data_IF_895095159674
#
_entry.id   IF_895095159674
#
_cell.length_a   1.000
_cell.length_b   1.000
_cell.length_c   1.000
_cell.angle_alpha   90.00
_cell.angle_beta   90.00
_cell.angle_gamma   90.00
#
_symmetry.space_group_name_H-M   'P 1'
#
loop_
_entity.id
_entity.type
_entity.pdbx_description
1 polymer ?
#
# COMPACT_ATOMS: atom_id res chain seq x y z
N UNK A 1 12.01 33.15 -64.37
CA UNK A 1 13.55 33.95 -65.64
C UNK A 1 14.40 33.89 -64.78
N UNK A 2 15.45 34.04 -64.87
CA UNK A 2 17.22 34.76 -64.40
C UNK A 2 17.40 34.26 -63.12
N UNK A 3 18.71 33.97 -62.52
CA UNK A 3 19.41 33.82 -62.60
C UNK A 3 20.22 35.69 -62.22
N UNK A 4 21.66 35.81 -61.52
CA UNK A 4 22.70 35.13 -61.43
C UNK A 4 22.55 34.78 -59.94
N UNK A 5 23.99 34.53 -59.54
CA UNK A 5 24.76 33.83 -58.16
C UNK A 5 25.95 34.33 -57.83
N UNK A 6 26.45 34.43 -57.05
CA UNK A 6 28.06 34.28 -56.19
C UNK A 6 28.75 35.70 -55.98
N UNK A 7 30.10 36.02 -55.41
CA UNK A 7 30.44 35.24 -54.16
C UNK A 7 31.72 36.02 -53.29
N UNK A 8 32.17 35.67 -52.40
CA UNK A 8 33.57 36.26 -52.03
C UNK A 8 33.96 36.49 -50.87
N UNK A 9 34.78 36.31 -49.97
CA UNK A 9 35.57 36.67 -48.71
C UNK A 9 36.84 37.39 -48.57
N UNK A 10 37.72 38.11 -47.91
CA UNK A 10 38.04 36.88 -46.53
C UNK A 10 38.91 38.01 -45.19
N UNK A 11 39.05 37.32 -44.43
CA UNK A 11 40.04 37.26 -43.15
C UNK A 11 40.72 38.88 -43.16
N UNK A 12 40.93 39.18 -41.71
CA UNK A 12 42.60 39.07 -41.28
C UNK A 12 42.71 38.95 -39.86
N UNK A 13 43.46 38.74 -39.48
CA UNK A 13 44.16 38.05 -37.62
C UNK A 13 44.84 39.31 -37.00
N UNK A 14 44.68 39.25 -35.73
CA UNK A 14 46.02 39.21 -34.78
C UNK A 14 46.05 38.90 -33.32
N UNK A 15 46.84 38.93 -32.47
CA UNK A 15 46.87 38.03 -31.24
C UNK A 15 47.06 38.91 -29.83
N UNK A 16 47.22 38.03 -29.02
CA UNK A 16 46.83 38.58 -27.25
C UNK A 16 48.12 39.21 -26.93
N UNK A 17 48.52 39.87 -25.93
CA UNK A 17 49.30 39.18 -25.12
C UNK A 17 48.49 38.67 -23.32
N UNK A 18 49.14 37.93 -22.48
CA UNK A 18 48.74 37.51 -21.75
C UNK A 18 49.37 38.39 -19.99
N UNK A 19 48.97 38.28 -19.07
CA UNK A 19 50.13 38.39 -17.87
C UNK A 19 49.02 37.52 -16.30
N UNK A 20 50.41 37.21 -15.87
CA UNK A 20 50.03 36.58 -14.73
C UNK A 20 50.55 37.05 -13.10
N UNK A 21 50.30 37.10 -12.37
CA UNK A 21 50.72 36.55 -11.29
C UNK A 21 50.00 36.20 -9.11
N UNK A 22 49.93 35.57 -8.90
CA UNK A 22 50.02 35.19 -7.61
C UNK A 22 49.05 36.09 -6.16
N UNK A 23 48.31 34.77 -5.78
CA UNK A 23 47.94 34.34 -4.48
C UNK A 23 47.60 34.87 -3.48
N UNK A 24 46.70 34.19 -2.28
CA UNK A 24 46.52 34.17 -0.56
C UNK A 24 44.65 34.61 -0.78
N UNK A 25 44.26 33.84 0.08
CA UNK A 25 43.10 34.06 0.54
C UNK A 25 42.14 32.88 0.97
N UNK A 26 41.74 32.71 1.95
CA UNK A 26 40.77 31.88 2.49
C UNK A 26 39.51 32.44 2.76
N UNK A 27 38.38 31.79 2.48
CA UNK A 27 36.75 31.44 3.40
C UNK A 27 36.00 31.67 2.73
N UNK A 28 35.06 30.59 2.25
CA UNK A 28 33.66 30.26 2.74
C UNK A 28 32.53 31.05 2.19
N UNK A 29 31.27 30.53 1.42
CA UNK A 29 30.40 31.51 0.45
C UNK A 29 29.35 30.73 -0.21
N UNK A 30 29.02 29.47 -0.13
CA UNK A 30 27.63 29.12 -0.28
C UNK A 30 26.92 28.87 -1.87
N UNK A 31 26.04 28.20 -2.36
CA UNK A 31 25.78 28.45 -3.57
C UNK A 31 25.44 26.99 -4.55
N UNK A 32 25.07 25.59 -3.48
CA UNK A 32 24.60 24.35 -4.35
C UNK A 32 23.39 24.23 -4.97
N UNK A 33 22.87 24.62 -6.21
CA UNK A 33 21.74 24.81 -6.55
C UNK A 33 21.34 23.11 -7.05
N UNK A 34 21.01 22.30 -6.65
CA UNK A 34 20.67 20.66 -6.44
C UNK A 34 19.19 20.65 -7.31
N UNK A 35 19.04 21.07 -8.84
CA UNK A 35 18.26 20.70 -8.90
C UNK A 35 18.18 19.18 -9.74
N UNK A 36 18.01 18.56 -8.67
CA UNK A 36 17.50 17.01 -8.84
C UNK A 36 15.89 16.85 -8.12
N UNK A 37 15.05 16.81 -9.22
CA UNK A 37 13.69 16.10 -8.89
C UNK A 37 13.52 14.62 -8.84
N UNK A 38 14.06 14.06 -7.57
CA UNK A 38 14.17 12.68 -7.31
C UNK A 38 13.10 11.69 -7.11
N UNK A 39 13.08 10.83 -7.99
CA UNK A 39 12.03 9.88 -7.50
C UNK A 39 11.99 9.44 -6.96
N UNK A 40 11.21 9.57 -5.40
CA UNK A 40 11.26 8.81 -3.94
C UNK A 40 9.49 7.79 -3.97
N UNK A 41 8.81 7.51 -5.34
CA UNK A 41 7.81 6.60 -4.67
C UNK A 41 8.48 5.40 -4.55
N UNK A 42 8.46 4.74 -2.51
CA UNK A 42 8.98 3.30 -2.70
C UNK A 42 9.92 2.49 -3.24
N UNK A 43 11.16 2.88 -2.94
CA UNK A 43 12.55 2.28 -3.18
C UNK A 43 12.47 1.02 -3.84
N UNK A 44 12.70 0.45 -4.72
CA UNK A 44 12.89 -0.94 -5.01
C UNK A 44 14.21 -1.37 -3.70
N UNK A 45 14.43 -2.58 -3.86
CA UNK A 45 15.39 -3.28 -3.24
C UNK A 45 16.58 -2.64 -3.62
N UNK A 46 17.91 -2.94 -3.24
CA UNK A 46 18.92 -2.59 -3.41
C UNK A 46 19.32 -3.78 -4.87
N UNK A 47 20.36 -3.31 -5.81
CA UNK A 47 20.21 -4.25 -6.68
C UNK A 47 21.37 -5.16 -5.86
N UNK A 48 21.87 -4.86 -4.83
CA UNK A 48 22.54 -5.98 -4.04
C UNK A 48 21.94 -6.62 -2.72
N UNK A 49 20.68 -6.67 -2.53
CA UNK A 49 19.55 -7.63 -1.80
C UNK A 49 19.54 -8.99 -1.78
N UNK A 50 19.67 -9.56 -0.79
CA UNK A 50 19.65 -11.02 -0.30
C UNK A 50 18.10 -11.56 -0.48
N UNK A 51 16.96 -10.45 -1.04
CA UNK A 51 15.75 -10.87 -1.27
C UNK A 51 15.18 -11.73 -2.20
N UNK A 52 15.43 -13.06 -1.92
CA UNK A 52 14.75 -14.57 -2.65
C UNK A 52 13.63 -14.21 -3.24
N UNK A 53 12.60 -14.08 -2.01
CA UNK A 53 10.91 -14.95 -1.93
C UNK A 53 10.17 -13.14 -1.53
N UNK A 54 9.08 -13.49 -2.41
CA UNK A 54 7.65 -12.52 -2.38
C UNK A 54 6.58 -13.35 -2.08
N UNK A 55 5.90 -13.66 -0.55
CA UNK A 55 4.87 -14.29 -0.52
C UNK A 55 3.75 -13.05 -0.68
N UNK A 56 2.20 -13.81 -1.74
CA UNK A 56 1.84 -12.06 -2.23
C UNK A 56 0.64 -13.07 -1.87
N UNK A 57 -0.40 -12.67 -0.92
CA UNK A 57 -1.38 -13.05 -0.18
C UNK A 57 -2.89 -12.72 -0.57
N UNK A 58 -3.75 -12.94 -0.58
CA UNK A 58 -4.96 -12.61 -0.01
C UNK A 58 -5.23 -12.53 1.33
N UNK A 59 -6.53 -11.76 1.47
CA UNK A 59 -7.09 -10.93 2.87
C UNK A 59 -8.17 -12.20 3.10
N UNK A 60 -9.04 -12.06 2.47
CA UNK A 60 -10.43 -12.46 2.81
C UNK A 60 -10.61 -14.02 2.46
N UNK A 61 -10.93 -14.99 3.28
CA UNK A 61 -10.89 -16.40 3.48
C UNK A 61 -10.39 -16.96 3.39
N UNK A 62 -8.80 -16.31 2.93
CA UNK A 62 -7.32 -16.62 2.85
C UNK A 62 -6.90 -16.57 4.26
N UNK A 63 -6.65 -15.38 5.06
CA UNK A 63 -5.77 -14.92 6.23
C UNK A 63 -6.70 -14.52 7.30
N UNK A 64 -7.77 -14.24 6.98
CA UNK A 64 -8.80 -13.91 7.76
C UNK A 64 -10.02 -14.51 7.55
N UNK A 65 -11.24 -14.94 8.73
CA UNK A 65 -12.79 -15.90 8.03
C UNK A 65 -13.52 -14.20 8.11
N UNK A 66 -13.69 -13.56 7.43
CA UNK A 66 -15.17 -12.57 7.24
C UNK A 66 -16.21 -12.42 6.13
N UNK A 67 -16.02 -12.45 5.15
CA UNK A 67 -17.11 -12.66 4.10
C UNK A 67 -17.90 -13.75 4.05
N UNK A 68 -17.42 -14.80 4.51
CA UNK A 68 -17.92 -16.44 4.56
C UNK A 68 -18.51 -16.79 5.90
N UNK A 69 -18.49 -15.28 7.17
CA UNK A 69 -19.63 -15.34 8.45
C UNK A 69 -20.67 -14.45 7.81
N UNK A 70 -20.64 -13.59 6.86
CA UNK A 70 -21.64 -12.45 6.69
C UNK A 70 -22.89 -13.12 5.91
N UNK A 71 -22.24 -14.21 4.81
CA UNK A 71 -23.44 -15.07 4.53
C UNK A 71 -23.34 -16.34 5.19
N UNK A 72 -23.01 -16.67 5.77
CA UNK A 72 -22.88 -17.99 6.94
C UNK A 72 -22.40 -18.83 6.41
N UNK A 73 -21.47 -18.97 5.29
CA UNK A 73 -21.30 -20.27 4.45
C UNK A 73 -20.16 -20.86 5.22
N UNK A 74 -18.89 -20.58 6.34
CA UNK A 74 -18.47 -20.70 7.06
C UNK A 74 -19.14 -21.75 7.70
N UNK A 75 -20.02 -21.34 8.57
CA UNK A 75 -20.95 -22.15 9.47
C UNK A 75 -21.67 -23.39 8.50
N UNK A 76 -22.18 -23.51 7.47
CA UNK A 76 -22.58 -24.47 6.62
C UNK A 76 -21.33 -25.64 6.83
N UNK A 77 -20.43 -24.48 6.52
CA UNK A 77 -18.83 -25.96 5.51
C UNK A 77 -18.51 -26.50 6.75
N UNK A 78 -18.31 -26.19 8.16
CA UNK A 78 -17.51 -26.45 9.20
C UNK A 78 -18.65 -26.56 10.49
N UNK A 79 -20.29 -26.62 10.45
CA UNK A 79 -20.73 -27.34 11.24
C UNK A 79 -21.21 -25.96 12.49
N UNK A 80 -20.45 -24.84 12.24
CA UNK A 80 -20.93 -23.53 13.26
C UNK A 80 -22.69 -23.67 12.84
N UNK A 81 -22.69 -22.44 14.33
CA UNK A 81 -24.45 -22.54 14.24
C UNK A 81 -24.16 -21.08 13.24
N UNK A 82 -24.69 -20.83 11.91
CA UNK A 82 -25.29 -20.15 11.16
C UNK A 82 -25.47 -18.13 11.62
N UNK A 83 -27.00 -18.64 12.66
CA UNK A 83 -27.01 -17.55 13.00
C UNK A 83 -26.04 -16.52 13.92
N UNK A 84 -25.30 -16.70 14.59
CA UNK A 84 -24.23 -16.70 15.26
C UNK A 84 -22.62 -16.12 14.42
N UNK A 85 -22.63 -17.03 13.23
CA UNK A 85 -21.85 -16.16 12.26
C UNK A 85 -21.61 -15.19 11.88
N UNK A 86 -23.21 -15.24 11.41
CA UNK A 86 -23.54 -13.94 10.96
C UNK A 86 -23.30 -12.69 11.63
N UNK A 87 -23.91 -12.65 13.09
CA UNK A 87 -23.93 -11.48 13.97
C UNK A 87 -22.49 -11.58 14.45
N UNK A 88 -21.71 -12.34 14.23
CA UNK A 88 -20.23 -11.86 14.83
C UNK A 88 -19.26 -11.23 13.27
N UNK A 89 -19.92 -11.73 12.38
CA UNK A 89 -19.70 -10.75 11.49
C UNK A 89 -20.13 -9.39 10.65
N UNK A 90 -21.25 -8.88 11.16
CA UNK A 90 -22.04 -7.89 11.52
C UNK A 90 -21.17 -7.13 12.54
N UNK A 91 -21.10 -7.82 13.59
CA UNK A 91 -20.77 -6.76 14.16
C UNK A 91 -18.68 -6.50 14.13
N UNK A 92 -18.13 -6.94 13.16
CA UNK A 92 -16.78 -6.98 12.55
C UNK A 92 -17.13 -5.75 11.86
N UNK A 93 -17.85 -5.94 10.52
CA UNK A 93 -18.14 -5.39 9.78
C UNK A 93 -18.40 -3.82 10.24
N UNK A 94 -19.11 -3.92 11.22
CA UNK A 94 -19.59 -2.41 11.80
C UNK A 94 -18.05 -1.68 12.45
N UNK A 95 -17.17 -2.57 13.08
CA UNK A 95 -15.95 -1.99 13.46
C UNK A 95 -14.88 -1.91 12.21
N UNK A 96 -14.82 -2.39 11.35
CA UNK A 96 -14.03 -1.93 10.03
C UNK A 96 -14.41 -0.88 9.55
N UNK A 97 -15.80 -0.66 9.29
CA UNK A 97 -16.36 0.71 8.95
C UNK A 97 -16.26 2.12 9.61
N UNK A 98 -16.45 1.45 11.04
CA UNK A 98 -16.22 2.70 11.89
C UNK A 98 -14.95 3.00 12.22
N UNK A 99 -13.92 2.01 12.21
CA UNK A 99 -12.67 2.55 12.23
C UNK A 99 -12.35 3.18 10.92
N UNK A 100 -12.69 2.93 9.65
CA UNK A 100 -12.38 3.27 8.51
C UNK A 100 -12.76 5.01 8.52
N UNK A 101 -14.12 5.36 9.10
CA UNK A 101 -14.41 6.52 8.93
C UNK A 101 -13.88 7.23 10.43
N UNK A 102 -14.03 7.14 11.36
CA UNK A 102 -13.28 7.82 12.70
C UNK A 102 -11.94 8.09 12.47
N UNK A 103 -11.36 7.31 12.08
CA UNK A 103 -9.57 7.67 12.07
C UNK A 103 -8.57 7.09 10.54
N UNK A 104 -9.28 6.96 9.46
CA UNK A 104 -8.59 6.57 8.22
C UNK A 104 -9.33 7.61 6.76
N UNK A 105 -9.87 8.27 7.38
CA UNK A 105 -10.96 9.12 6.29
C UNK A 105 -11.86 8.75 5.17
N UNK A 106 -12.58 7.36 5.64
CA UNK A 106 -13.30 6.86 4.84
C UNK A 106 -14.02 7.66 3.76
N UNK A 107 -14.89 8.14 4.83
CA UNK A 107 -16.36 9.26 4.25
C UNK A 107 -15.65 10.52 3.39
N UNK A 108 -14.21 10.66 2.97
CA UNK A 108 -13.52 11.26 2.35
C UNK A 108 -13.06 10.72 1.19
N UNK A 109 -12.68 9.32 1.27
CA UNK A 109 -11.93 8.80 0.35
C UNK A 109 -12.53 7.48 -0.43
N UNK A 110 -13.66 7.12 0.07
CA UNK A 110 -14.28 6.38 -1.20
C UNK A 110 -14.74 6.53 -2.12
N UNK A 111 -14.88 7.90 -3.09
CA UNK A 111 -15.15 7.96 -4.54
C UNK A 111 -13.54 7.94 -4.81
N UNK A 112 -12.25 8.60 -3.94
CA UNK A 112 -11.18 8.62 -4.73
C UNK A 112 -9.97 7.50 -4.25
N UNK A 113 -10.46 6.59 -3.93
CA UNK A 113 -9.59 5.39 -3.36
C UNK A 113 -8.40 4.80 -4.51
N UNK A 114 -7.23 4.77 -3.89
CA UNK A 114 -6.10 4.31 -4.35
C UNK A 114 -5.66 3.17 -4.29
N UNK A 115 -4.98 2.48 -5.53
CA UNK A 115 -4.43 1.16 -5.25
C UNK A 115 -3.06 1.07 -4.48
N UNK A 116 -2.28 1.53 -3.97
CA UNK A 116 -1.23 1.66 -2.81
C UNK A 116 -1.11 3.22 -2.36
N UNK A 117 -0.88 3.14 -0.80
CA UNK A 117 -0.76 4.46 0.16
C UNK A 117 0.09 5.01 -0.35
N UNK A 118 1.11 5.28 -1.53
CA UNK A 118 2.49 6.14 -1.69
C UNK A 118 1.72 6.66 -3.35
N UNK A 119 0.91 6.40 -3.99
CA UNK A 119 0.36 6.52 -5.32
C UNK A 119 0.11 8.07 -5.68
N UNK A 120 -0.35 8.70 -4.65
CA UNK A 120 -0.61 10.15 -5.03
C UNK A 120 0.59 10.87 -4.43
N UNK A 121 1.72 10.07 -3.68
CA UNK A 121 2.42 11.29 -2.39
C UNK A 121 3.33 12.37 -3.40
N UNK A 122 3.27 12.32 -4.92
CA UNK A 122 3.85 13.12 -6.15
C UNK A 122 3.59 14.94 -5.49
N UNK A 123 2.46 14.72 -4.93
CA UNK A 123 1.79 16.36 -4.66
C UNK A 123 1.56 16.20 -3.36
N UNK A 124 2.14 16.06 -2.28
CA UNK A 124 2.58 16.37 -1.11
C UNK A 124 3.62 17.23 -0.93
N UNK A 125 3.27 18.05 -0.10
CA UNK A 125 4.78 18.98 -0.14
C UNK A 125 5.46 18.74 1.37
N UNK A 126 5.20 17.49 2.00
CA UNK A 126 5.92 17.30 3.50
C UNK A 126 6.20 18.02 4.37
N UNK A 127 4.56 18.57 4.44
CA UNK A 127 4.73 19.77 5.51
C UNK A 127 3.98 18.65 6.78
N UNK A 128 4.27 19.42 8.22
CA UNK A 128 3.73 18.70 9.40
C UNK A 128 1.96 18.55 9.28
N UNK A 129 1.66 17.56 9.65
CA UNK A 129 0.13 17.50 9.90
C UNK A 129 -0.35 17.59 10.82
N UNK A 130 0.21 17.31 12.68
CA UNK A 130 0.02 17.47 13.69
C UNK A 130 -0.89 18.63 14.26
N UNK A 131 -0.73 19.73 13.31
CA UNK A 131 -1.48 20.75 13.29
C UNK A 131 -2.84 20.92 12.45
N UNK A 132 -2.78 20.06 11.56
CA UNK A 132 -3.64 19.91 10.42
C UNK A 132 -5.30 19.77 10.54
N UNK A 133 -6.15 20.87 10.07
CA UNK A 133 -7.53 20.45 10.15
C UNK A 133 -8.55 20.12 8.99
N UNK A 134 -8.33 18.62 9.00
CA UNK A 134 -8.87 18.29 7.78
C UNK A 134 -10.25 18.12 7.89
N UNK A 135 -10.93 18.45 9.11
CA UNK A 135 -12.45 19.10 8.75
C UNK A 135 -12.93 20.00 8.15
N UNK A 136 -12.03 20.88 8.17
CA UNK A 136 -12.04 22.30 7.61
C UNK A 136 -11.36 22.90 6.26
N UNK A 137 -10.77 21.75 6.06
CA UNK A 137 -9.49 22.43 4.79
C UNK A 137 -10.42 22.59 3.18
N UNK A 138 -11.84 22.24 3.07
CA UNK A 138 -12.72 22.29 2.54
C UNK A 138 -12.07 21.27 0.61
N UNK A 139 -12.02 20.18 1.16
CA UNK A 139 -11.69 18.88 0.23
C UNK A 139 -12.36 19.02 -0.59
N UNK A 140 -13.70 18.30 -0.13
CA UNK A 140 -14.61 17.89 -0.65
C UNK A 140 -15.87 19.51 -1.85
N UNK A 141 -15.27 20.73 -1.77
CA UNK A 141 -15.45 21.72 -2.32
C UNK A 141 -14.67 21.88 -3.33
N UNK A 142 -13.35 21.45 -3.44
CA UNK A 142 -11.98 21.10 -3.84
C UNK A 142 -12.23 20.28 -5.01
N UNK A 143 -12.84 19.50 -4.61
CA UNK A 143 -13.00 17.89 -5.90
C UNK A 143 -14.54 18.53 -6.50
N UNK A 144 -15.08 19.16 -6.09
CA UNK A 144 -16.39 19.45 -7.33
C UNK A 144 -15.90 20.84 -8.15
N UNK A 145 -15.21 21.72 -7.20
CA UNK A 145 -14.51 22.38 -8.49
C UNK A 145 -13.48 22.18 -9.59
N UNK A 146 -12.95 20.84 -9.01
CA UNK A 146 -11.93 20.20 -10.15
C UNK A 146 -12.54 19.65 -11.04
N UNK A 147 -13.45 19.13 -10.77
CA UNK A 147 -14.55 18.40 -11.64
C UNK A 147 -15.53 19.60 -12.49
N UNK A 148 -15.71 20.53 -12.10
CA UNK A 148 -15.56 22.06 -12.97
C UNK A 148 -14.96 22.38 -13.92
N UNK A 149 -13.78 23.12 -13.59
CA UNK A 149 -12.56 23.58 -14.21
C UNK A 149 -11.75 23.23 -14.81
N UNK A 150 -12.25 22.10 -16.03
CA UNK A 150 -11.46 21.78 -17.08
C UNK A 150 -11.48 22.94 -18.37
N UNK A 151 -12.59 23.38 -18.52
CA UNK A 151 -12.37 24.59 -19.24
C UNK A 151 -11.82 25.63 -18.76
N UNK A 152 -11.22 26.60 -17.69
CA UNK A 152 -10.54 27.10 -17.45
C UNK A 152 -9.50 27.37 -15.94
N UNK A 153 -8.44 27.47 -15.74
CA UNK A 153 -7.65 28.00 -14.38
C UNK A 153 -6.71 27.05 -13.55
N UNK A 154 -6.67 25.57 -13.61
CA UNK A 154 -5.56 24.81 -13.40
C UNK A 154 -5.41 24.92 -11.90
N UNK A 155 -6.01 25.83 -10.93
CA UNK A 155 -5.80 25.83 -9.76
C UNK A 155 -6.35 24.50 -9.07
N UNK A 156 -7.94 24.05 -9.10
CA UNK A 156 -8.59 23.71 -8.31
C UNK A 156 -7.76 22.38 -7.74
N UNK A 157 -7.85 21.45 -9.15
CA UNK A 157 -7.07 20.00 -8.90
C UNK A 157 -5.92 19.52 -8.14
N UNK A 158 -5.01 20.81 -8.44
CA UNK A 158 -3.88 20.91 -7.61
C UNK A 158 -3.53 21.25 -6.19
N UNK A 159 -4.37 21.61 -5.66
CA UNK A 159 -5.18 21.86 -4.55
C UNK A 159 -6.13 21.02 -3.80
N UNK A 160 -6.72 20.09 -4.03
CA UNK A 160 -7.64 18.95 -4.68
C UNK A 160 -6.84 17.88 -4.14
N UNK A 161 -5.36 17.46 -5.17
CA UNK A 161 -4.44 16.44 -5.18
C UNK A 161 -3.74 16.08 -3.43
N UNK A 162 -2.95 17.66 -3.63
CA UNK A 162 -2.72 17.96 -2.52
C UNK A 162 -3.28 17.39 -1.17
N UNK A 163 -4.46 17.94 -0.71
CA UNK A 163 -5.12 17.34 0.40
C UNK A 163 -5.41 16.20 0.40
N UNK A 164 -5.66 15.34 -1.01
CA UNK A 164 -5.94 13.64 -0.78
C UNK A 164 -4.37 13.52 -0.52
N UNK A 165 -3.11 13.54 -1.07
CA UNK A 165 -2.11 13.29 -0.68
C UNK A 165 -1.52 13.31 0.75
N UNK A 166 -2.36 14.37 1.60
CA UNK A 166 -2.40 14.73 2.85
C UNK A 166 -3.13 13.49 4.49
N UNK A 167 -4.04 13.24 3.23
CA UNK A 167 -4.96 12.13 3.53
C UNK A 167 -3.79 10.74 3.84
N UNK A 168 -3.89 10.55 2.72
CA UNK A 168 -3.33 9.13 2.48
C UNK A 168 -1.88 9.24 3.35
N UNK A 169 -1.25 10.22 3.53
CA UNK A 169 -0.07 10.24 4.30
C UNK A 169 -0.27 9.94 5.87
N UNK A 170 -1.48 10.49 6.20
CA UNK A 170 -2.18 10.61 7.67
C UNK A 170 -2.61 9.79 8.15
N UNK A 171 -3.20 8.73 6.98
CA UNK A 171 -3.84 7.10 6.93
C UNK A 171 -2.20 6.23 7.63
N UNK A 172 -0.97 6.75 6.78
CA UNK A 172 0.20 5.86 6.67
C UNK A 172 0.80 6.30 8.03
N UNK A 173 0.58 7.70 8.72
CA UNK A 173 1.40 7.96 9.44
C UNK A 173 0.07 7.28 11.17
N UNK A 174 -1.11 7.33 11.02
CA UNK A 174 -1.61 6.65 11.97
C UNK A 174 -1.91 4.48 11.74
N UNK A 175 -1.36 4.46 11.18
CA UNK A 175 -0.92 2.97 10.75
C UNK A 175 0.31 2.70 11.45
N UNK A 176 1.23 3.07 10.90
CA UNK A 176 2.38 3.26 11.72
C UNK A 176 2.23 3.60 13.08
N UNK A 177 2.05 4.42 13.63
CA UNK A 177 2.04 4.25 15.30
C UNK A 177 1.18 3.25 15.84
N UNK A 178 -0.20 2.57 14.97
CA UNK A 178 -1.25 2.31 16.29
C UNK A 178 -1.27 0.87 15.52
N UNK A 179 -0.32 0.13 14.67
CA UNK A 179 -0.22 -1.08 14.31
C UNK A 179 -0.11 -2.22 15.04
N UNK A 180 0.74 -1.96 16.14
CA UNK A 180 0.85 -2.55 17.51
C UNK A 180 -0.14 -2.55 18.55
N UNK A 181 -0.88 -1.59 18.19
CA UNK A 181 -1.35 -0.98 19.56
C UNK A 181 -3.22 -0.87 19.34
N UNK A 182 -3.59 -1.01 18.40
CA UNK A 182 -5.06 -0.93 17.93
C UNK A 182 -5.86 -0.77 18.70
N UNK A 183 -5.95 -1.16 20.24
CA UNK A 183 -6.69 -0.62 21.10
C UNK A 183 -6.46 0.44 21.69
N UNK A 184 -5.11 1.14 21.58
CA UNK A 184 -4.97 2.39 21.90
C UNK A 184 -5.40 3.62 20.58
N UNK A 185 -5.43 2.91 19.37
CA UNK A 185 -6.68 4.12 18.67
C UNK A 185 -8.21 3.95 18.55
N UNK A 186 -8.61 2.34 18.95
CA UNK A 186 -9.90 2.29 19.10
C UNK A 186 -10.57 3.09 20.60
N UNK A 187 -9.70 3.73 21.53
CA UNK A 187 -9.98 3.67 23.15
C UNK A 187 -10.21 2.88 24.00
N UNK A 188 -10.51 2.80 25.39
CA UNK A 188 -10.90 2.01 26.12
C UNK A 188 -12.28 0.88 25.59
N UNK A 189 -13.39 1.77 25.71
CA UNK A 189 -14.91 0.97 25.36
C UNK A 189 -14.42 -0.25 23.91
N UNK A 190 -14.65 1.06 22.96
CA UNK A 190 -13.89 0.22 21.90
C UNK A 190 -13.00 -1.07 21.45
N UNK A 191 -12.03 -0.90 22.59
CA UNK A 191 -11.03 -2.04 22.61
C UNK A 191 -11.55 -3.55 23.42
N UNK A 192 -12.61 -2.90 24.25
CA UNK A 192 -12.93 -4.17 25.15
C UNK A 192 -13.96 -4.87 24.23
N UNK A 193 -14.82 -4.57 23.59
CA UNK A 193 -15.81 -5.01 22.94
C UNK A 193 -14.99 -5.70 21.67
N UNK A 194 -14.36 -5.21 21.10
CA UNK A 194 -12.73 -5.34 19.46
C UNK A 194 -12.29 -7.00 20.29
N UNK A 195 -11.72 -7.05 21.50
CA UNK A 195 -10.94 -8.07 22.22
C UNK A 195 -11.91 -9.22 22.66
N UNK A 196 -13.17 -9.26 23.17
CA UNK A 196 -14.26 -9.81 23.10
C UNK A 196 -14.88 -10.56 21.82
N UNK A 197 -15.04 -9.67 20.69
CA UNK A 197 -15.05 -10.09 19.27
C UNK A 197 -14.32 -10.84 18.76
N UNK A 198 -13.27 -10.78 18.96
CA UNK A 198 -11.88 -11.17 18.12
C UNK A 198 -11.86 -12.45 19.03
N UNK A 199 -12.10 -12.50 20.47
CA UNK A 199 -12.17 -14.03 20.86
C UNK A 199 -13.44 -14.82 19.99
N UNK A 200 -14.09 -14.31 20.23
CA UNK A 200 -15.98 -15.04 19.90
C UNK A 200 -15.20 -15.88 17.88
N UNK A 201 -15.17 -14.67 17.16
CA UNK A 201 -14.38 -15.17 16.04
C UNK A 201 -13.52 -15.99 16.14
N UNK A 202 -12.29 -16.30 16.68
CA UNK A 202 -11.27 -16.36 16.81
C UNK A 202 -11.98 -18.51 17.18
N UNK A 203 -12.86 -18.41 18.43
CA UNK A 203 -13.52 -19.33 18.57
C UNK A 203 -14.02 -20.04 18.13
N UNK A 204 -15.41 -19.64 17.17
CA UNK A 204 -16.11 -20.14 16.05
C UNK A 204 -15.59 -20.35 15.01
N UNK A 205 -14.08 -19.65 14.58
CA UNK A 205 -12.84 -20.00 13.12
C UNK A 205 -12.15 -21.17 13.18
N UNK A 206 -12.54 -22.03 14.53
CA UNK A 206 -11.23 -23.16 15.11
C UNK A 206 -9.62 -22.34 14.88
N UNK A 207 -9.58 -21.21 15.57
CA UNK A 207 -8.27 -20.24 14.95
C UNK A 207 -7.49 -20.52 13.88
N UNK A 208 -8.49 -20.24 12.95
CA UNK A 208 -8.36 -20.03 11.54
C UNK A 208 -6.90 -18.94 11.27
N UNK A 209 -7.26 -17.78 11.97
CA UNK A 209 -6.06 -16.98 11.62
C UNK A 209 -4.80 -17.37 12.70
N UNK A 210 -5.05 -17.65 13.88
CA UNK A 210 -4.04 -18.10 14.69
C UNK A 210 -2.89 -19.36 14.12
N UNK A 211 -3.67 -19.65 12.73
CA UNK A 211 -2.81 -20.56 11.87
C UNK A 211 -2.18 -19.56 10.75
N UNK A 212 -2.94 -18.98 10.22
CA UNK A 212 -2.58 -18.20 9.10
C UNK A 212 -1.32 -17.15 9.79
N UNK A 213 -1.33 -16.97 10.93
CA UNK A 213 -0.56 -16.10 11.48
C UNK A 213 1.13 -16.62 11.78
N UNK A 214 1.06 -18.14 12.13
CA UNK A 214 2.36 -18.47 11.80
C UNK A 214 2.82 -18.78 10.86
N UNK A 215 2.65 -18.71 9.55
CA UNK A 215 3.31 -18.34 7.98
C UNK A 215 3.35 -17.09 8.03
N UNK A 216 2.74 -16.42 8.05
CA UNK A 216 2.95 -14.60 8.13
C UNK A 216 4.55 -14.55 9.21
N UNK A 217 3.97 -15.24 10.39
CA UNK A 217 5.84 -15.14 11.43
C UNK A 217 6.64 -15.65 10.94
N UNK A 218 7.05 -16.49 10.57
CA UNK A 218 8.17 -17.21 9.56
C UNK A 218 8.09 -16.48 8.39
N UNK A 219 7.42 -16.12 7.49
CA UNK A 219 7.98 -15.73 6.74
C UNK A 219 8.62 -13.96 6.95
N UNK A 220 7.80 -13.19 8.07
CA UNK A 220 8.13 -11.96 8.65
C UNK A 220 9.73 -12.35 9.42
N UNK A 221 10.11 -13.24 9.82
CA UNK A 221 11.66 -13.07 10.97
C UNK A 221 12.87 -13.90 9.83
N UNK A 222 12.27 -14.20 8.59
CA UNK A 222 13.86 -14.29 7.36
C UNK A 222 13.68 -13.08 6.54
N UNK A 223 14.97 -12.77 6.41
CA UNK A 223 15.87 -11.68 5.83
C UNK A 223 15.90 -11.54 4.45
N UNK A 224 15.69 -12.84 4.07
CA UNK A 224 15.18 -13.27 2.62
C UNK A 224 14.11 -13.40 2.25
N UNK A 225 12.97 -13.08 2.67
CA UNK A 225 11.81 -12.89 2.28
C UNK A 225 11.22 -11.94 2.74
N UNK A 226 9.68 -11.90 2.15
CA UNK A 226 8.68 -10.43 2.43
C UNK A 226 7.18 -10.82 2.36
N UNK A 227 6.15 -10.70 2.67
CA UNK A 227 5.03 -10.41 3.17
C UNK A 227 4.44 -9.51 2.31
N UNK A 228 3.44 -9.74 1.16
CA UNK A 228 2.75 -8.38 0.64
C UNK A 228 1.25 -8.73 0.24
N UNK A 229 0.80 -8.12 0.81
CA UNK A 229 -1.46 -8.31 0.56
C UNK A 229 -1.83 -7.66 -0.53
N UNK A 230 -2.75 -8.47 -1.27
CA UNK A 230 -3.63 -7.90 -2.54
C UNK A 230 -4.76 -8.27 -2.02
N UNK A 231 -6.00 -7.37 -1.88
CA UNK A 231 -7.45 -7.87 -1.35
C UNK A 231 -7.83 -6.97 -2.48
N UNK A 232 -9.26 -7.56 -3.16
CA UNK A 232 -10.14 -6.73 -3.95
C UNK A 232 -11.13 -5.73 -2.75
N UNK A 233 -10.93 -5.97 -1.65
CA UNK A 233 -11.46 -4.85 -0.69
C UNK A 233 -10.72 -3.27 -1.14
N UNK A 234 -11.78 -2.12 -1.14
CA UNK A 234 -10.57 -0.51 -1.47
C UNK A 234 -9.66 -0.69 -0.08
N UNK A 235 -9.09 0.27 -0.30
CA UNK A 235 -7.10 0.00 0.48
C UNK A 235 -7.63 0.81 1.80
N UNK A 236 -8.73 1.68 1.93
CA UNK A 236 -9.71 2.37 3.06
C UNK A 236 -9.82 1.04 4.30
N UNK A 237 -10.96 0.43 4.25
CA UNK A 237 -11.02 -0.85 4.41
C UNK A 237 -10.39 -1.74 4.70
N UNK A 238 -9.49 -1.90 3.93
CA UNK A 238 -8.39 -3.25 3.40
C UNK A 238 -7.77 -3.01 5.07
N UNK A 239 -7.28 -1.78 5.14
CA UNK A 239 -6.14 -1.18 6.29
C UNK A 239 -6.81 -0.98 7.60
N UNK A 240 -8.11 -1.59 7.45
CA UNK A 240 -8.56 -1.30 8.86
C UNK A 240 -9.04 -2.72 9.20
N UNK A 241 -9.08 -4.02 8.38
CA UNK A 241 -9.24 -5.43 8.03
C UNK A 241 -7.96 -5.41 8.94
N UNK A 242 -6.45 -4.76 7.92
CA UNK A 242 -5.41 -5.63 8.93
C UNK A 242 -4.70 -5.25 10.00
N UNK A 243 -5.68 -3.17 10.59
CA UNK A 243 -5.62 -3.41 12.01
C UNK A 243 -6.49 -4.40 13.21
N UNK A 244 -7.77 -4.29 12.36
CA UNK A 244 -8.38 -4.88 13.66
C UNK A 244 -8.67 -6.39 13.66
N UNK A 245 -7.96 -7.05 12.70
CA UNK A 245 -6.78 -8.57 12.48
C UNK A 245 -5.76 -8.50 13.30
N UNK A 246 -5.25 -7.73 13.66
CA UNK A 246 -3.88 -7.98 14.00
C UNK A 246 -2.70 -8.29 13.30
N UNK A 247 -2.83 -7.42 11.89
CA UNK A 247 -2.03 -8.29 10.62
C UNK A 247 -0.91 -7.22 10.89
N UNK A 248 -1.14 -5.52 11.18
CA UNK A 248 0.02 -5.13 10.51
C UNK A 248 1.36 -5.21 10.91
N UNK A 249 1.71 -6.18 11.83
CA UNK A 249 3.30 -6.38 12.55
C UNK A 249 3.74 -7.58 11.14
N UNK A 250 3.00 -8.28 10.55
CA UNK A 250 3.54 -8.82 9.04
C UNK A 250 3.15 -7.98 8.06
N UNK A 251 2.38 -7.27 7.83
CA UNK A 251 2.42 -6.01 6.99
C UNK A 251 2.97 -4.70 6.86
N UNK A 252 3.92 -4.19 6.59
CA UNK A 252 4.24 -2.36 6.29
C UNK A 252 3.34 -2.32 5.22
N UNK A 253 2.59 -1.32 5.47
CA UNK A 253 1.15 -0.85 4.53
C UNK A 253 1.54 -0.31 3.15
N UNK A 254 3.16 0.11 3.20
CA UNK A 254 3.86 -0.05 1.46
C UNK A 254 3.68 -1.51 1.04
N UNK A 255 3.39 -2.92 1.62
CA UNK A 255 3.19 -3.57 0.79
C UNK A 255 1.51 -4.05 1.28
N UNK A 256 0.32 -3.24 1.51
CA UNK A 256 -0.79 -3.44 1.06
C UNK A 256 -1.14 -3.03 0.02
N UNK A 257 -1.68 -3.51 -1.24
CA UNK A 257 -2.44 -2.88 -2.68
C UNK A 257 -3.99 -3.35 -2.64
N UNK A 258 -4.89 -2.70 -2.95
CA UNK A 258 -6.04 -2.64 -3.12
C UNK A 258 -6.29 -2.90 -4.51
N UNK A 259 -6.71 -4.00 -4.87
CA UNK A 259 -6.97 -4.13 -6.30
C UNK A 259 -8.29 -3.82 -7.05
N UNK A 260 -9.28 -3.07 -6.30
CA UNK A 260 -10.37 -2.47 -6.87
C UNK A 260 -10.63 -2.10 -7.84
N UNK A 261 -9.77 -1.63 -8.33
CA UNK A 261 -9.29 -0.68 -9.39
C UNK A 261 -8.82 -0.85 -10.62
N UNK A 262 -7.24 -1.85 -10.29
CA UNK A 262 -7.04 -3.01 -11.16
C UNK A 262 -6.98 -4.29 -11.49
N UNK A 263 -7.23 -4.86 -10.56
CA UNK A 263 -7.68 -6.44 -10.65
C UNK A 263 -6.02 -6.85 -9.71
N UNK A 264 -6.50 -8.57 -9.75
CA UNK A 264 -5.26 -8.97 -8.57
C UNK A 264 -4.09 -8.77 -9.53
N UNK A 265 -4.29 -9.35 -11.34
CA UNK A 265 -3.26 -9.10 -11.94
C UNK A 265 -2.22 -7.69 -12.40
N UNK A 266 -3.16 -6.52 -12.17
CA UNK A 266 -2.52 -5.12 -12.28
C UNK A 266 -1.59 -4.83 -10.82
N UNK A 267 -2.14 -5.30 -9.87
CA UNK A 267 -1.17 -4.88 -8.35
C UNK A 267 -0.23 -6.31 -8.64
N UNK A 268 -0.09 -7.19 -9.28
CA UNK A 268 0.88 -8.49 -9.37
C UNK A 268 1.88 -8.02 -10.32
N UNK A 269 1.53 -7.35 -11.27
CA UNK A 269 2.85 -6.49 -12.26
C UNK A 269 3.54 -5.30 -11.39
N UNK A 270 2.77 -4.84 -10.48
CA UNK A 270 3.49 -3.91 -10.18
C UNK A 270 4.24 -3.80 -8.66
N UNK A 271 4.11 -5.66 -8.37
CA UNK A 271 4.95 -5.83 -7.27
C UNK A 271 6.41 -6.29 -7.77
N UNK A 272 5.85 -7.10 -9.03
CA UNK A 272 7.12 -7.54 -9.87
C UNK A 272 7.98 -6.77 -10.17
N UNK A 273 7.53 -5.15 -10.75
CA UNK A 273 7.98 -3.80 -11.03
C UNK A 273 8.97 -3.47 -9.72
N UNK A 274 8.30 -3.85 -8.88
CA UNK A 274 9.34 -3.03 -7.81
C UNK A 274 10.35 -3.95 -6.81
N UNK A 275 9.58 -5.23 -6.85
CA UNK A 275 10.95 -6.19 -6.25
C UNK A 275 11.63 -6.87 -7.14
N UNK A 276 11.35 -6.95 -8.32
CA UNK A 276 12.08 -7.06 -9.24
C UNK A 276 12.31 -8.46 -9.65
N UNK A 277 12.83 -8.83 -11.24
CA UNK A 277 12.72 -10.43 -11.68
C UNK A 277 13.92 -11.29 -11.35
N UNK A 278 14.26 -11.17 -10.59
CA UNK A 278 15.38 -12.50 -9.94
C UNK A 278 14.55 -12.80 -8.60
N UNK A 279 13.52 -12.21 -7.85
CA UNK A 279 12.58 -12.90 -6.91
C UNK A 279 12.25 -13.92 -7.32
N UNK A 280 11.79 -15.06 -6.53
CA UNK A 280 10.34 -16.14 -6.80
C UNK A 280 9.06 -15.45 -5.93
N UNK A 281 7.93 -15.37 -6.57
CA UNK A 281 6.59 -15.22 -5.97
C UNK A 281 5.82 -15.95 -5.91
N UNK A 282 5.51 -16.20 -4.55
CA UNK A 282 4.35 -17.58 -4.25
C UNK A 282 3.20 -16.80 -4.14
N UNK A 283 2.59 -17.14 -4.62
CA UNK A 283 1.31 -16.12 -4.31
C UNK A 283 -0.12 -17.12 -3.49
N UNK A 284 -0.60 -16.81 -2.55
CA UNK A 284 -1.60 -17.71 -1.49
C UNK A 284 -2.54 -17.01 -1.71
N UNK A 285 -3.82 -17.43 -1.89
CA UNK A 285 -5.37 -17.34 -2.02
C UNK A 285 -6.27 -18.66 -2.18
N UNK A 286 -7.51 -18.34 -2.08
CA UNK A 286 -8.85 -19.30 -1.82
C UNK A 286 -9.14 -18.84 -3.33
N UNK A 287 -9.20 -17.71 -3.79
CA UNK A 287 -9.56 -16.61 -5.11
C UNK A 287 -9.01 -17.36 -6.52
N UNK A 288 -10.20 -17.36 -7.70
CA UNK A 288 -9.76 -17.79 -8.84
C UNK A 288 -9.05 -16.91 -9.53
N UNK A 289 -9.08 -15.51 -9.01
CA UNK A 289 -8.25 -14.19 -9.48
C UNK A 289 -7.22 -14.15 -9.61
N UNK A 290 -6.52 -14.97 -8.40
CA UNK A 290 -4.95 -14.23 -8.28
C UNK A 290 -4.75 -15.91 -8.30
N UNK A 291 -5.05 -16.97 -8.41
CA UNK A 291 -4.91 -18.56 -9.61
C UNK A 291 -4.59 -17.54 -10.70
N UNK A 292 -5.43 -17.43 -11.43
CA UNK A 292 -4.93 -17.20 -13.39
C UNK A 292 -4.44 -15.76 -13.42
N UNK A 293 -3.97 -15.07 -12.35
CA UNK A 293 -2.75 -13.89 -12.09
C UNK A 293 -1.74 -14.85 -11.82
N UNK A 294 -1.47 -15.33 -10.80
CA UNK A 294 -0.24 -16.48 -10.62
C UNK A 294 0.28 -17.15 -11.69
N UNK A 295 -0.72 -17.90 -12.55
CA UNK A 295 -0.44 -18.78 -13.69
C UNK A 295 -0.08 -17.83 -14.89
N UNK A 296 -0.75 -16.84 -15.30
CA UNK A 296 -0.36 -15.53 -16.44
C UNK A 296 0.98 -15.00 -16.16
N UNK A 297 1.78 -15.22 -14.92
CA UNK A 297 2.72 -14.97 -14.39
C UNK A 297 3.81 -15.82 -14.12
N UNK A 298 3.81 -17.18 -14.13
CA UNK A 298 4.29 -18.24 -13.85
C UNK A 298 4.72 -18.35 -12.35
N UNK A 299 4.09 -17.79 -11.16
CA UNK A 299 3.92 -18.12 -10.06
C UNK A 299 3.44 -19.01 -9.34
N UNK A 300 4.32 -19.91 -8.69
CA UNK A 300 3.42 -21.01 -7.97
C UNK A 300 2.40 -20.54 -7.07
N UNK A 301 1.02 -21.19 -7.19
CA UNK A 301 0.22 -20.75 -6.62
C UNK A 301 0.05 -21.90 -5.22
N UNK A 302 0.08 -21.38 -4.19
CA UNK A 302 -0.70 -21.73 -3.10
C UNK A 302 -2.01 -21.74 -2.57
N UNK A 303 -2.93 -22.47 -3.04
CA UNK A 303 -4.90 -22.33 -2.82
C UNK A 303 -4.70 -23.10 -1.24
N UNK A 304 -5.27 -21.90 -0.36
CA UNK A 304 -6.17 -22.12 0.70
C UNK A 304 -7.72 -22.44 0.75
N UNK A 305 -8.13 -23.69 0.91
CA UNK A 305 -9.18 -23.89 0.69
C UNK A 305 -9.67 -24.86 2.34
N UNK A 306 -8.99 -24.59 3.51
CA UNK A 306 -9.30 -25.50 4.55
C UNK A 306 -8.24 -25.23 5.16
N UNK A 307 -8.42 -25.37 6.86
CA UNK A 307 -7.33 -25.37 8.02
C UNK A 307 -5.92 -26.27 7.62
N UNK A 308 -6.29 -27.59 6.88
CA UNK A 308 -5.46 -28.09 6.25
C UNK A 308 -4.16 -27.51 5.35
N UNK A 309 -4.74 -26.77 4.66
CA UNK A 309 -4.00 -26.17 3.53
C UNK A 309 -3.45 -24.81 4.34
N UNK A 310 -3.80 -24.10 5.58
CA UNK A 310 -2.94 -23.45 5.97
C UNK A 310 -1.87 -23.84 6.83
N UNK A 311 -2.10 -25.28 7.40
CA UNK A 311 -1.02 -25.84 8.26
C UNK A 311 0.11 -26.91 7.21
N UNK A 312 -0.62 -26.95 6.39
CA UNK A 312 0.11 -27.63 4.99
C UNK A 312 1.40 -26.75 4.69
N UNK A 313 1.06 -25.57 4.60
CA UNK A 313 1.73 -24.27 4.22
C UNK A 313 2.66 -23.83 5.42
N UNK A 314 1.77 -23.75 6.39
CA UNK A 314 3.06 -24.02 7.64
C UNK A 314 4.33 -24.51 7.62
N UNK A 315 3.88 -26.03 7.63
CA UNK A 315 5.21 -27.18 7.79
C UNK A 315 5.94 -26.89 6.35
N UNK A 316 5.41 -26.82 5.30
CA UNK A 316 6.11 -26.25 4.17
C UNK A 316 7.27 -25.14 4.13
N UNK A 317 6.58 -24.59 5.52
CA UNK A 317 7.92 -23.26 5.47
C UNK A 317 8.57 -23.14 6.52
N UNK A 318 8.00 -24.08 7.45
CA UNK A 318 8.73 -24.37 8.26
C UNK A 318 10.02 -25.91 8.34
N UNK A 319 9.72 -26.09 7.18
CA UNK A 319 11.21 -27.40 6.51
C UNK A 319 11.54 -26.46 5.30
N UNK A 320 11.63 -25.42 5.05
CA UNK A 320 12.32 -24.23 4.17
C UNK A 320 11.90 -24.68 2.55
N UNK A 321 11.05 -26.15 2.15
CA UNK A 321 10.46 -26.28 0.88
C UNK A 321 9.70 -24.62 0.29
N UNK A 322 9.56 -23.98 1.21
CA UNK A 322 8.56 -22.49 0.76
C UNK A 322 10.07 -21.40 1.74
#
# INVERSE_FOLDING_TARGET
>A
MTVQANELHPEDTVQSPMKELDDRGCRSGGGAKARGRGRKNNPSPPPDSDLERVFVWDLDETIIVFHSLLTGSYAQKYGKDPPMAVTLGLRMEEMIFNLADTHLFFNDLEECDQVHIDDVSSDDNGQDLSTYSFATDGFHAAATSASLCLATGVRGGVDWMRKLAFRYRRVKEMYSTYKNNVGGLLGPAKRDAWLQLRAEVEALTDSWLTNALKSLSIISSRSNCVNVLVTTTQLIPAVAKVLLYSLGSAFPIENIYSATKIGKEGCFERIMQRYGRKVVYVVVGDGVEEEQAAIKHNMPFWRISSHSDLLALHQALEFEYL
#
